data_IF_886338776491
#
_entry.id   IF_886338776491
#
_cell.length_a   1.000
_cell.length_b   1.000
_cell.length_c   1.000
_cell.angle_alpha   90.00
_cell.angle_beta   90.00
_cell.angle_gamma   90.00
#
_symmetry.space_group_name_H-M   'P 1'
#
loop_
_entity.id
_entity.type
_entity.pdbx_description
1 polymer ?
#
# COMPACT_ATOMS: atom_id res chain seq x y z
N UNK A 1 -16.54 0.19 11.87
CA UNK A 1 -16.70 1.23 12.66
C UNK A 1 -14.78 0.37 13.38
N UNK A 2 -13.76 1.39 13.19
CA UNK A 2 -12.58 1.17 13.44
C UNK A 2 -12.29 1.48 14.99
N UNK A 3 -12.20 -0.13 15.11
CA UNK A 3 -11.37 0.46 16.41
C UNK A 3 -9.91 0.30 16.63
N UNK A 4 -9.41 1.48 17.46
CA UNK A 4 -7.81 1.81 17.12
C UNK A 4 -7.26 0.29 17.85
N UNK A 5 -6.49 -0.68 17.22
CA UNK A 5 -5.44 -1.76 17.84
C UNK A 5 -4.61 -1.41 18.86
N UNK A 6 -4.55 -2.29 19.93
CA UNK A 6 -3.54 -2.67 20.80
C UNK A 6 -2.58 -3.43 20.48
N UNK A 7 -1.25 -2.78 20.94
CA UNK A 7 -0.34 -3.70 20.62
C UNK A 7 -0.16 -5.00 21.29
N UNK A 8 0.11 -6.33 20.92
CA UNK A 8 -0.02 -7.68 20.95
C UNK A 8 1.03 -7.62 22.31
N UNK A 9 2.20 -6.88 22.00
CA UNK A 9 3.72 -7.09 22.76
C UNK A 9 3.44 -6.14 23.81
N UNK A 10 2.86 -5.06 23.45
CA UNK A 10 3.11 -3.73 24.98
C UNK A 10 1.40 -3.64 25.58
N UNK A 11 0.54 -4.38 24.88
CA UNK A 11 -0.92 -4.22 25.53
C UNK A 11 -1.45 -2.69 25.04
N UNK A 12 -0.65 -1.48 25.14
CA UNK A 12 -0.54 -0.20 24.97
C UNK A 12 -1.86 0.07 23.41
N UNK A 13 -2.30 1.01 23.99
CA UNK A 13 -3.25 1.69 22.34
C UNK A 13 -2.04 2.34 21.15
N UNK A 14 -2.49 1.63 19.82
CA UNK A 14 -1.38 2.25 18.77
C UNK A 14 -1.94 3.69 18.22
N UNK A 15 -0.62 4.13 17.90
CA UNK A 15 -1.18 5.98 17.01
C UNK A 15 -1.48 5.20 15.46
N UNK A 16 -2.53 5.77 15.17
CA UNK A 16 -2.19 6.15 13.43
C UNK A 16 -2.24 6.71 12.88
N UNK A 17 -1.14 5.89 11.32
CA UNK A 17 -0.68 6.86 10.67
C UNK A 17 -0.82 5.83 9.13
N UNK A 18 0.36 5.93 8.42
CA UNK A 18 0.04 5.68 6.70
C UNK A 18 1.66 5.76 6.64
N UNK A 19 2.00 4.69 5.51
CA UNK A 19 3.01 4.78 5.01
C UNK A 19 3.02 5.34 3.46
N UNK A 20 3.91 6.34 3.57
CA UNK A 20 3.83 7.43 2.13
C UNK A 20 4.65 6.16 1.11
N UNK A 21 4.18 6.29 -0.02
CA UNK A 21 4.34 5.96 -1.17
C UNK A 21 4.86 7.20 -1.86
N UNK A 22 6.23 6.95 -2.59
CA UNK A 22 7.01 8.47 -2.98
C UNK A 22 6.92 8.35 -4.34
N UNK A 23 6.30 9.40 -4.80
CA UNK A 23 6.08 8.92 -6.51
C UNK A 23 7.33 9.93 -7.21
N UNK A 24 7.38 10.43 -8.62
CA UNK A 24 8.09 11.16 -8.84
C UNK A 24 7.47 13.15 -8.78
N UNK A 25 5.80 12.44 -8.21
CA UNK A 25 4.84 14.34 -8.51
C UNK A 25 4.73 14.39 -6.94
N UNK A 26 5.08 13.88 -6.03
CA UNK A 26 4.88 13.37 -4.35
C UNK A 26 5.03 12.47 -3.78
N UNK A 27 4.23 12.35 -2.75
CA UNK A 27 4.26 11.27 -1.96
C UNK A 27 2.55 11.24 -1.69
N UNK A 28 2.06 10.04 -2.04
CA UNK A 28 0.64 8.96 -1.91
C UNK A 28 0.71 7.99 -0.75
N UNK A 29 -0.55 8.11 -0.15
CA UNK A 29 -0.69 6.99 0.66
C UNK A 29 -0.99 5.87 0.07
N UNK A 30 0.07 4.58 0.20
CA UNK A 30 0.28 3.57 -0.21
C UNK A 30 -1.03 2.83 0.19
N UNK A 31 -1.72 2.12 -0.70
CA UNK A 31 -2.85 0.96 -1.18
C UNK A 31 -2.10 -0.47 -1.27
N UNK A 32 -3.46 -1.28 -0.62
CA UNK A 32 -3.56 -2.91 -0.79
C UNK A 32 -3.98 -2.95 -2.33
N UNK A 33 -3.96 -4.01 -3.29
CA UNK A 33 -4.73 -4.47 -4.06
C UNK A 33 -4.57 -6.02 -4.09
N UNK A 34 -5.86 -6.73 -4.08
CA UNK A 34 -6.13 -8.03 -4.45
C UNK A 34 -5.28 -8.96 -6.04
N UNK A 35 -4.80 -10.00 -5.13
CA UNK A 35 -4.28 -11.07 -6.27
C UNK A 35 -2.67 -10.61 -6.66
N UNK A 36 -2.45 -11.19 -7.91
CA UNK A 36 -0.90 -10.69 -8.18
C UNK A 36 -0.65 -9.63 -9.17
N UNK A 37 0.54 -9.09 -9.14
CA UNK A 37 1.15 -8.10 -10.25
C UNK A 37 1.23 -8.22 -11.50
N UNK A 38 0.43 -7.44 -12.25
CA UNK A 38 0.43 -8.22 -13.55
C UNK A 38 1.21 -7.37 -14.70
N UNK A 39 1.99 -7.34 -15.36
CA UNK A 39 2.68 -6.14 -16.04
C UNK A 39 2.15 -5.43 -16.74
N UNK A 40 2.34 -4.32 -16.81
CA UNK A 40 2.05 -3.15 -17.06
C UNK A 40 2.49 -3.00 -18.51
N UNK A 41 2.26 -3.83 -19.56
CA UNK A 41 3.33 -4.07 -21.21
C UNK A 41 2.06 -3.53 -22.03
N UNK A 42 2.73 -2.20 -22.53
CA UNK A 42 1.84 -1.43 -23.49
C UNK A 42 2.30 -2.37 -24.82
N UNK A 43 0.92 -3.05 -25.60
CA UNK A 43 1.15 -2.60 -27.17
C UNK A 43 1.10 -1.48 -27.83
N UNK A 44 1.46 -0.57 -28.43
CA UNK A 44 1.62 0.21 -29.27
C UNK A 44 1.86 -0.44 -30.78
N UNK A 45 0.39 -0.05 -31.54
CA UNK A 45 0.75 -0.64 -33.44
C UNK A 45 1.02 -2.28 -33.63
N UNK A 46 0.32 -2.74 -32.39
CA UNK A 46 0.44 -4.32 -32.17
C UNK A 46 2.29 -4.43 -31.68
N UNK A 47 2.96 -3.94 -31.60
CA UNK A 47 4.41 -3.95 -31.09
C UNK A 47 4.31 -4.26 -29.40
N UNK A 48 4.62 -5.05 -29.00
CA UNK A 48 4.85 -5.10 -27.57
C UNK A 48 6.29 -4.16 -26.81
N UNK A 49 5.64 -2.89 -26.56
CA UNK A 49 6.97 -2.01 -26.01
C UNK A 49 7.74 -3.15 -24.58
N UNK A 50 9.11 -3.33 -24.38
CA UNK A 50 9.18 -3.98 -23.65
C UNK A 50 9.42 -3.14 -22.21
N UNK A 51 8.78 -2.90 -21.10
CA UNK A 51 8.40 -2.43 -19.93
C UNK A 51 9.85 -2.36 -19.33
N UNK A 52 10.98 -1.70 -19.31
CA UNK A 52 11.94 -1.53 -19.09
C UNK A 52 12.16 -1.13 -17.34
N UNK A 53 11.16 -0.80 -16.75
CA UNK A 53 10.58 -0.53 -15.37
C UNK A 53 9.89 -1.53 -14.39
N UNK A 54 9.39 -2.48 -15.16
CA UNK A 54 8.70 -4.01 -14.29
C UNK A 54 7.32 -2.93 -13.62
N UNK A 55 6.91 -2.18 -14.13
CA UNK A 55 5.76 -1.30 -13.96
C UNK A 55 4.34 -2.30 -13.72
N UNK A 56 3.33 -2.19 -12.77
CA UNK A 56 2.97 -3.07 -12.96
C UNK A 56 1.30 -2.39 -12.86
N UNK A 57 0.54 -3.31 -13.31
CA UNK A 57 -0.90 -2.46 -13.89
C UNK A 57 -1.56 -2.70 -12.96
N UNK A 58 -2.13 -1.51 -12.13
CA UNK A 58 -3.06 -1.33 -11.23
C UNK A 58 -4.41 -1.06 -11.63
N UNK A 59 -5.58 -1.47 -11.06
CA UNK A 59 -6.97 -0.98 -11.33
C UNK A 59 -6.83 -0.67 -10.16
N UNK A 60 -7.44 0.67 -10.43
CA UNK A 60 -7.42 1.40 -8.61
C UNK A 60 -9.23 1.06 -8.01
N UNK A 61 -10.36 0.91 -8.81
CA UNK A 61 -11.36 0.17 -8.55
C UNK A 61 -11.16 -0.94 -7.81
N UNK A 62 -10.61 -1.48 -7.48
CA UNK A 62 -10.01 -2.82 -6.73
C UNK A 62 -8.95 -2.29 -5.42
N UNK A 63 -9.04 -1.02 -5.12
CA UNK A 63 -7.77 -0.53 -4.34
C UNK A 63 -7.96 -0.17 -3.00
N UNK A 64 -7.43 -1.03 -1.74
CA UNK A 64 -7.99 -0.16 -0.69
C UNK A 64 -6.43 0.53 0.19
N UNK A 65 -7.04 1.33 0.85
CA UNK A 65 -6.20 2.21 1.66
C UNK A 65 -5.67 1.51 2.86
N UNK A 66 -4.51 1.67 2.85
CA UNK A 66 -3.90 0.67 3.98
C UNK A 66 -3.56 2.00 4.79
N UNK A 67 -4.33 1.76 5.93
CA UNK A 67 -3.63 2.61 7.29
C UNK A 67 -3.04 1.33 7.92
N UNK A 68 -2.22 2.26 8.60
CA UNK A 68 -1.19 1.55 9.67
C UNK A 68 -0.66 1.85 11.30
N UNK A 69 -0.94 1.23 11.83
CA UNK A 69 -0.66 2.08 13.25
C UNK A 69 0.34 1.47 13.80
N UNK A 70 1.12 2.47 14.89
CA UNK A 70 2.20 2.66 15.27
C UNK A 70 2.45 2.13 16.73
N UNK A 71 3.38 1.33 17.58
CA UNK A 71 2.89 0.97 18.86
C UNK A 71 4.41 2.67 19.00
N UNK A 72 3.77 3.30 20.23
CA UNK A 72 4.04 4.08 20.59
C UNK A 72 5.74 3.89 21.44
N UNK A 73 5.03 3.00 22.45
CA UNK A 73 6.65 1.61 23.23
C UNK A 73 7.16 1.01 22.45
N UNK A 74 7.24 -0.05 22.02
CA UNK A 74 7.90 -0.26 20.81
C UNK A 74 8.06 -0.13 19.87
N UNK A 75 7.81 0.28 19.23
CA UNK A 75 7.25 0.87 17.58
C UNK A 75 7.08 -0.18 16.65
N UNK A 76 6.22 -1.45 17.33
CA UNK A 76 5.31 -2.54 16.03
C UNK A 76 4.40 -1.67 15.26
N UNK A 77 4.88 -2.19 13.91
CA UNK A 77 3.50 -1.56 13.09
C UNK A 77 2.96 -2.66 12.77
N UNK A 78 1.35 -2.01 12.59
CA UNK A 78 0.25 -3.54 11.88
C UNK A 78 -0.55 -2.69 11.18
N UNK A 79 -0.46 -3.28 9.67
CA UNK A 79 -1.00 -2.49 8.77
C UNK A 79 -2.68 -3.23 8.10
N UNK A 80 -3.75 -2.05 7.74
CA UNK A 80 -4.72 -2.98 7.65
C UNK A 80 -5.16 -2.09 6.31
N UNK A 81 -5.63 -3.04 5.03
CA UNK A 81 -6.56 -2.79 3.95
C UNK A 81 -8.15 -2.48 4.53
N UNK A 82 -8.47 -1.26 4.36
CA UNK A 82 -9.61 -0.98 4.36
C UNK A 82 -10.92 -0.62 3.55
#
# INVERSE_FOLDING_TARGET
MSTIPRCPDCETEMEKGFVPDNTFLGALQTVWHPGDPESADRSVFGMKLKNRTQTVHVDESGTRKITTYRCPTCGLLRSYAE
#
